data_IF_224589067986
#
_entry.id   IF_224589067986
#
_cell.length_a   1.000
_cell.length_b   1.000
_cell.length_c   1.000
_cell.angle_alpha   90.00
_cell.angle_beta   90.00
_cell.angle_gamma   90.00
#
_symmetry.space_group_name_H-M   'P 1'
#
loop_
_entity.id
_entity.type
_entity.pdbx_description
1 polymer ?
#
# COMPACT_ATOMS: atom_id res chain seq x y z
N UNK A 1 -1.69 -24.74 -7.59
CA UNK A 1 -1.55 -23.26 -8.06
C UNK A 1 -3.18 -22.57 -8.11
N UNK A 2 -3.94 -23.14 -8.37
CA UNK A 2 -5.21 -22.31 -8.18
C UNK A 2 -5.76 -21.85 -7.08
N UNK A 3 -5.90 -22.72 -5.66
CA UNK A 3 -5.83 -21.72 -4.29
C UNK A 3 -5.26 -20.50 -4.16
N UNK A 4 -3.53 -20.75 -4.52
CA UNK A 4 -2.96 -19.19 -4.26
C UNK A 4 -3.10 -18.11 -5.05
N UNK A 5 -3.61 -18.16 -6.27
CA UNK A 5 -4.43 -17.14 -7.01
C UNK A 5 -5.71 -16.50 -6.46
N UNK A 6 -6.20 -17.22 -5.94
CA UNK A 6 -7.68 -17.22 -5.19
C UNK A 6 -7.53 -16.45 -4.28
N UNK A 7 -6.59 -16.67 -3.78
CA UNK A 7 -6.24 -16.15 -2.23
C UNK A 7 -5.36 -14.63 -2.21
N UNK A 8 -4.72 -14.26 -3.31
CA UNK A 8 -4.00 -13.41 -3.18
C UNK A 8 -4.54 -12.02 -4.37
N UNK A 9 -5.41 -12.99 -5.18
CA UNK A 9 -6.30 -11.86 -6.16
C UNK A 9 -6.71 -10.60 -5.53
N UNK A 10 -7.54 -10.61 -4.54
CA UNK A 10 -8.31 -9.54 -3.97
C UNK A 10 -7.17 -8.72 -3.32
N UNK A 11 -6.60 -9.22 -2.79
CA UNK A 11 -5.24 -8.07 -2.27
C UNK A 11 -4.60 -7.30 -2.89
N UNK A 12 -4.18 -7.92 -4.41
CA UNK A 12 -3.82 -7.26 -5.30
C UNK A 12 -4.63 -6.39 -6.41
N UNK A 13 -6.50 -6.79 -6.65
CA UNK A 13 -6.91 -5.91 -7.18
C UNK A 13 -6.94 -4.97 -5.92
N UNK A 14 -7.43 -4.68 -4.96
CA UNK A 14 -7.53 -3.61 -4.26
C UNK A 14 -6.83 -2.62 -4.71
N UNK A 15 -5.60 -2.92 -3.96
CA UNK A 15 -4.15 -2.44 -3.91
C UNK A 15 -4.13 -1.47 -5.39
N UNK A 16 -4.15 -2.35 -6.23
CA UNK A 16 -4.15 -1.71 -7.52
C UNK A 16 -4.91 -0.34 -8.10
N UNK A 17 -6.47 -0.65 -7.89
CA UNK A 17 -7.60 -0.01 -8.10
C UNK A 17 -7.06 1.22 -7.36
N UNK A 18 -6.99 1.31 -6.14
CA UNK A 18 -6.04 2.41 -4.73
C UNK A 18 -4.87 3.11 -6.05
N UNK A 19 -4.00 2.37 -5.85
CA UNK A 19 -2.89 3.42 -6.27
C UNK A 19 -3.00 3.74 -7.45
N UNK A 20 -3.36 3.28 -8.45
CA UNK A 20 -3.96 3.70 -10.16
C UNK A 20 -4.81 4.72 -10.17
N UNK A 21 -5.47 4.89 -8.77
CA UNK A 21 -6.19 6.03 -8.95
C UNK A 21 -5.91 7.57 -8.12
N UNK A 22 -4.86 6.51 -7.14
CA UNK A 22 -4.32 8.04 -6.58
C UNK A 22 -3.50 8.48 -7.61
N UNK A 23 -2.40 7.58 -7.86
CA UNK A 23 -1.75 8.24 -9.01
C UNK A 23 -1.99 9.11 -10.34
N UNK A 24 -2.68 8.69 -10.93
CA UNK A 24 -3.96 9.74 -11.53
C UNK A 24 -4.11 10.87 -10.85
N UNK A 25 -4.68 10.66 -9.82
CA UNK A 25 -4.86 12.84 -9.59
C UNK A 25 -3.91 12.87 -9.61
N UNK A 26 -2.52 12.93 -8.79
CA UNK A 26 -1.63 13.39 -8.59
C UNK A 26 -0.92 13.78 -9.52
N UNK A 27 -0.55 12.96 -11.09
CA UNK A 27 -0.14 13.00 -12.62
C UNK A 27 -1.34 13.91 -13.17
N UNK A 28 -2.20 14.37 -12.80
CA UNK A 28 -3.11 14.78 -13.80
C UNK A 28 -2.91 16.34 -13.97
N UNK A 29 -2.17 16.99 -13.10
CA UNK A 29 -2.31 18.66 -13.80
C UNK A 29 -0.64 18.65 -14.80
N UNK A 30 0.39 17.74 -14.33
CA UNK A 30 0.98 17.18 -15.40
C UNK A 30 0.71 17.05 -16.50
N UNK A 31 -0.34 15.97 -16.81
CA UNK A 31 -0.52 15.49 -17.55
C UNK A 31 -1.77 16.95 -18.53
N UNK A 32 -2.43 17.42 -17.96
CA UNK A 32 -3.02 18.57 -18.32
C UNK A 32 -1.86 19.49 -18.95
N UNK A 33 -1.41 20.12 -18.11
CA UNK A 33 -0.09 20.96 -19.07
C UNK A 33 1.10 20.44 -19.73
N UNK A 34 1.66 19.23 -20.04
CA UNK A 34 2.67 18.49 -20.87
C UNK A 34 1.03 18.39 -21.99
N UNK A 35 0.04 17.63 -22.22
CA UNK A 35 -0.63 18.12 -23.15
C UNK A 35 -1.00 19.19 -23.64
N UNK A 36 -1.23 20.53 -23.23
CA UNK A 36 -1.69 21.28 -23.82
C UNK A 36 -0.44 22.30 -24.79
N UNK A 37 0.88 21.69 -23.91
CA UNK A 37 2.33 22.35 -24.64
C UNK A 37 2.69 21.38 -26.10
N UNK A 38 2.48 20.09 -25.83
CA UNK A 38 2.69 18.98 -27.31
C UNK A 38 1.96 18.29 -27.82
N UNK A 39 0.83 18.76 -27.58
CA UNK A 39 -0.30 18.29 -28.54
C UNK A 39 -0.90 16.98 -27.94
N UNK A 40 0.39 16.04 -27.16
CA UNK A 40 0.35 14.92 -27.02
C UNK A 40 1.03 15.17 -25.22
N UNK A 41 0.51 13.10 -24.65
CA UNK A 41 1.48 12.85 -23.53
C UNK A 41 3.12 12.48 -23.98
N UNK A 42 3.86 12.79 -23.68
CA UNK A 42 5.44 12.29 -23.87
C UNK A 42 5.37 11.16 -23.39
N UNK A 43 5.90 9.88 -23.80
CA UNK A 43 5.82 8.72 -23.64
C UNK A 43 6.77 8.07 -22.46
N UNK A 44 8.10 8.95 -22.09
CA UNK A 44 8.81 9.51 -21.36
C UNK A 44 7.73 9.13 -19.75
N UNK A 45 6.88 10.07 -20.01
CA UNK A 45 5.99 10.51 -19.05
C UNK A 45 5.02 9.72 -18.87
N UNK A 46 4.49 8.76 -19.25
CA UNK A 46 3.81 7.88 -19.47
C UNK A 46 4.28 6.51 -18.59
N UNK A 47 5.82 6.37 -19.19
CA UNK A 47 6.79 5.01 -18.56
C UNK A 47 7.09 5.52 -16.95
N UNK A 48 6.70 6.65 -16.54
CA UNK A 48 7.24 7.16 -15.54
C UNK A 48 6.11 6.48 -14.58
N UNK A 49 4.71 7.42 -15.03
CA UNK A 49 3.83 6.72 -14.14
C UNK A 49 3.29 5.48 -14.01
N UNK A 50 3.71 4.77 -15.17
CA UNK A 50 3.59 3.29 -15.08
C UNK A 50 4.56 2.68 -13.65
N UNK A 51 5.32 3.11 -14.47
CA UNK A 51 6.96 2.22 -13.39
C UNK A 51 6.56 2.79 -11.37
N UNK A 52 6.06 3.98 -11.18
CA UNK A 52 5.77 4.64 -10.11
C UNK A 52 4.39 4.09 -10.06
N UNK A 53 3.70 3.41 -10.68
CA UNK A 53 2.30 2.66 -9.93
C UNK A 53 2.75 1.21 -9.63
N UNK A 54 3.25 0.45 -10.67
CA UNK A 54 4.05 -0.55 -9.98
C UNK A 54 4.61 -0.85 -9.05
N UNK A 55 5.61 0.51 -8.61
CA UNK A 55 6.30 0.00 -7.40
C UNK A 55 5.72 -0.09 -6.30
N UNK A 56 4.63 0.99 -6.26
CA UNK A 56 3.87 1.34 -5.04
C UNK A 56 2.76 0.21 -5.02
N UNK A 57 2.42 -0.28 -6.25
CA UNK A 57 1.55 -2.00 -5.84
C UNK A 57 2.16 -2.72 -5.04
N UNK A 58 3.82 -3.03 -5.92
CA UNK A 58 3.98 -4.09 -4.85
C UNK A 58 4.85 -3.83 -3.30
N UNK A 59 5.00 -2.56 -3.22
CA UNK A 59 5.38 -2.14 -1.76
C UNK A 59 4.02 -2.45 -1.02
N UNK A 60 2.90 -1.88 -1.30
CA UNK A 60 1.35 -1.58 -0.67
C UNK A 60 1.13 -3.40 -0.13
N UNK A 61 1.39 -4.02 -1.64
CA UNK A 61 0.84 -5.49 -1.25
C UNK A 61 1.98 -6.41 -0.77
N UNK A 62 3.18 -6.01 -0.32
CA UNK A 62 3.98 -7.37 0.23
C UNK A 62 3.88 -7.85 1.58
N UNK A 63 3.88 -6.34 2.57
CA UNK A 63 3.32 -7.28 4.15
C UNK A 63 1.74 -7.90 4.01
N UNK A 64 0.51 -7.78 3.38
CA UNK A 64 -0.60 -8.27 3.18
C UNK A 64 -0.06 -10.07 2.63
N UNK A 65 0.01 -9.63 1.91
CA UNK A 65 0.61 -11.01 1.37
C UNK A 65 1.40 -12.07 2.20
N UNK A 66 2.58 -11.55 2.69
CA UNK A 66 3.41 -12.24 3.77
C UNK A 66 2.81 -13.31 4.73
N UNK A 67 1.45 -12.54 5.26
CA UNK A 67 0.52 -12.94 6.59
C UNK A 67 -0.43 -13.27 6.01
N UNK A 68 -1.05 -13.33 4.96
CA UNK A 68 -1.74 -14.43 4.24
C UNK A 68 -1.37 -15.54 3.68
N UNK A 69 0.30 -15.77 3.35
CA UNK A 69 0.88 -16.79 3.44
C UNK A 69 1.00 -17.53 4.54
N UNK A 70 1.06 -16.71 5.45
CA UNK A 70 1.34 -17.36 6.92
C UNK A 70 -0.61 -17.88 7.80
N UNK A 71 -1.23 -18.26 6.53
CA UNK A 71 -2.30 -18.73 6.72
C UNK A 71 -3.34 -17.33 7.87
N UNK A 72 -3.19 -16.27 7.47
CA UNK A 72 -3.45 -14.98 8.41
C UNK A 72 -4.52 -14.18 7.49
N UNK A 73 -5.08 -14.61 6.95
CA UNK A 73 -6.29 -14.10 5.76
C UNK A 73 -7.00 -12.78 6.24
N UNK A 74 -7.88 -12.89 7.40
CA UNK A 74 -7.99 -11.67 8.17
C UNK A 74 -7.18 -10.69 8.24
N UNK A 75 -6.26 -10.97 9.04
CA UNK A 75 -5.12 -10.23 9.53
C UNK A 75 -4.65 -9.53 8.48
N UNK A 76 -3.99 -10.25 7.47
CA UNK A 76 -3.49 -9.61 6.10
C UNK A 76 -4.83 -8.43 5.73
N UNK A 77 -5.90 -8.69 5.60
CA UNK A 77 -6.63 -7.88 5.13
C UNK A 77 -6.39 -6.26 6.08
N UNK A 78 -6.46 -6.70 7.41
CA UNK A 78 -6.41 -5.41 8.42
C UNK A 78 -5.48 -4.90 7.86
N UNK A 79 -4.22 -5.57 7.60
CA UNK A 79 -2.72 -4.44 7.14
C UNK A 79 -2.83 -4.24 5.99
N UNK A 80 -3.46 -4.58 4.92
CA UNK A 80 -3.84 -4.00 3.19
C UNK A 80 -4.61 -2.70 3.80
N UNK A 81 -5.72 -2.59 4.62
CA UNK A 81 -6.97 -1.39 5.25
C UNK A 81 -5.62 -0.35 5.25
N UNK A 82 -5.11 -0.73 6.38
CA UNK A 82 -4.01 0.33 7.30
C UNK A 82 -2.96 0.85 6.53
N UNK A 83 -2.43 0.14 5.52
CA UNK A 83 -1.44 0.61 4.76
C UNK A 83 -2.03 1.03 3.41
N UNK A 84 -3.69 0.83 3.06
CA UNK A 84 -3.81 1.76 1.79
C UNK A 84 -4.13 3.17 2.45
N UNK A 85 -4.88 2.76 3.73
CA UNK A 85 -4.94 4.48 4.35
C UNK A 85 -3.98 5.31 5.04
N UNK A 86 -2.70 5.07 5.17
CA UNK A 86 -1.38 5.55 5.49
C UNK A 86 -1.40 6.02 4.15
N UNK A 87 -1.32 5.25 2.83
CA UNK A 87 -1.05 5.55 1.36
C UNK A 87 -1.81 6.69 0.82
N UNK A 88 -2.89 6.71 1.41
CA UNK A 88 -4.06 7.86 1.18
C UNK A 88 -3.55 8.73 1.50
N UNK A 89 -3.41 8.88 2.77
CA UNK A 89 -3.21 9.87 3.45
C UNK A 89 -1.61 10.47 3.19
N UNK A 90 -0.93 9.70 2.40
CA UNK A 90 0.61 10.12 1.53
C UNK A 90 0.41 11.73 0.56
N UNK A 91 -0.37 10.34 -0.32
CA UNK A 91 -0.98 10.68 -1.76
C UNK A 91 -1.32 11.82 -1.84
N UNK A 92 -2.59 11.95 -0.98
CA UNK A 92 -3.43 13.45 -1.08
C UNK A 92 -2.91 14.67 -0.81
N UNK A 93 -1.77 14.43 0.07
CA UNK A 93 -1.46 15.88 0.69
C UNK A 93 -2.14 16.65 1.34
N UNK A 94 -3.02 16.54 1.67
CA UNK A 94 -4.33 17.13 2.38
C UNK A 94 -4.14 18.09 3.47
N UNK A 95 -2.87 17.51 4.38
CA UNK A 95 -2.37 18.51 5.49
C UNK A 95 -0.92 17.82 6.02
N UNK A 96 -0.38 18.28 6.16
CA UNK A 96 1.00 17.99 7.23
C UNK A 96 0.12 16.98 8.52
N UNK A 97 -0.81 16.66 8.88
CA UNK A 97 -1.47 15.89 9.38
C UNK A 97 -1.68 14.61 9.20
N UNK A 98 -1.56 14.52 7.89
CA UNK A 98 -1.68 13.44 6.98
C UNK A 98 -0.03 12.17 7.27
N UNK A 99 0.94 12.35 7.10
CA UNK A 99 1.86 11.80 7.06
C UNK A 99 2.04 11.42 8.87
N UNK A 100 1.97 12.56 10.08
CA UNK A 100 1.62 12.58 11.32
C UNK A 100 0.58 10.94 11.67
N UNK A 101 -1.03 11.12 10.98
CA UNK A 101 -1.41 10.00 11.25
C UNK A 101 -1.22 8.97 10.54
N UNK A 102 -0.15 8.55 9.73
CA UNK A 102 0.26 7.47 9.19
C UNK A 102 1.21 6.97 10.18
N UNK A 103 2.03 7.59 10.48
CA UNK A 103 3.51 7.99 11.73
C UNK A 103 2.22 6.89 12.70
N UNK A 104 1.50 7.36 13.05
CA UNK A 104 0.85 7.41 14.79
C UNK A 104 0.46 5.55 14.09
N UNK A 105 -0.30 5.40 13.39
CA UNK A 105 -0.96 4.31 12.51
C UNK A 105 0.46 2.79 12.70
N UNK A 106 1.13 3.24 12.30
CA UNK A 106 2.43 2.86 12.07
C UNK A 106 2.98 1.98 13.49
N UNK A 107 3.03 3.37 14.70
CA UNK A 107 3.58 3.04 15.74
C UNK A 107 2.69 2.46 16.45
N UNK A 108 1.21 2.21 15.80
CA UNK A 108 0.13 1.39 17.04
C UNK A 108 1.03 -0.09 16.38
N UNK A 109 0.87 -0.43 14.71
CA UNK A 109 0.85 -1.64 14.32
C UNK A 109 2.56 -2.41 14.41
N UNK A 110 3.40 -1.22 14.84
CA UNK A 110 4.78 -1.72 15.36
C UNK A 110 4.45 -2.37 16.93
N UNK A 111 4.33 -1.63 17.96
CA UNK A 111 3.61 -1.91 19.43
C UNK A 111 3.19 -3.75 19.32
N UNK A 112 1.53 -3.46 18.16
CA UNK A 112 1.00 -4.76 18.59
C UNK A 112 1.71 -5.94 18.40
N UNK A 113 2.43 -5.85 16.69
CA UNK A 113 3.74 -6.44 16.76
C UNK A 113 4.51 -7.15 17.84
N UNK A 114 5.19 -6.18 18.52
CA UNK A 114 6.24 -6.06 19.65
C UNK A 114 5.35 -6.63 20.95
N UNK A 115 4.58 -6.59 21.37
CA UNK A 115 3.75 -7.25 21.91
C UNK A 115 3.43 -8.61 22.03
N UNK A 116 3.30 -8.49 20.61
CA UNK A 116 2.45 -10.24 20.30
C UNK A 116 4.02 -11.27 20.01
N UNK A 117 5.14 -10.45 19.99
CA UNK A 117 5.79 -11.38 19.42
C UNK A 117 6.55 -11.64 21.29
N UNK A 118 6.89 -10.79 21.94
CA UNK A 118 6.82 -10.38 23.57
C UNK A 118 6.35 -11.55 24.21
N UNK A 119 4.84 -11.60 23.97
CA UNK A 119 3.97 -13.26 24.33
C UNK A 119 4.29 -14.06 24.04
N UNK A 120 4.93 -14.54 22.82
CA UNK A 120 5.50 -15.64 22.23
C UNK A 120 6.49 -16.02 22.90
N UNK A 121 7.85 -15.25 22.80
CA UNK A 121 9.44 -15.10 23.75
C UNK A 121 8.73 -15.51 25.39
N UNK A 122 7.97 -14.71 25.87
CA UNK A 122 7.32 -15.13 27.34
C UNK A 122 6.91 -16.75 27.63
N UNK A 123 6.14 -17.35 26.51
CA UNK A 123 5.77 -18.53 26.33
C UNK A 123 6.50 -19.44 26.16
N UNK A 124 7.31 -19.42 25.51
CA UNK A 124 8.12 -20.07 25.21
C UNK A 124 9.50 -20.26 26.31
N UNK A 125 9.78 -19.13 27.14
CA UNK A 125 10.42 -19.61 28.18
C UNK A 125 9.92 -19.75 29.70
N UNK A 126 8.73 -19.90 29.59
CA UNK A 126 8.01 -20.44 30.65
C UNK A 126 7.98 -21.77 30.73
N UNK A 127 8.15 -22.22 29.45
CA UNK A 127 8.23 -23.75 29.29
C UNK A 127 9.90 -24.04 29.91
#
# INVERSE_FOLDING_TARGET
MYSAIKKYAPILFISTAIVSALNYYSYQAIILITQAQTDTIPTELILEIITTILIHIIALSVAPLIISAKNKTFTSYVTLIILIAIYTTYMTGINVMGPLIAIVAFCYLAFYFYSKAKDIYNHYRTK
#
